data_IF_164850200887
#
_entry.id   IF_164850200887
#
_cell.length_a   1.000
_cell.length_b   1.000
_cell.length_c   1.000
_cell.angle_alpha   90.00
_cell.angle_beta   90.00
_cell.angle_gamma   90.00
#
_symmetry.space_group_name_H-M   'P 1'
#
loop_
_entity.id
_entity.type
_entity.pdbx_description
1 polymer ?
#
# COMPACT_ATOMS: atom_id res chain seq x y z
N UNK A 1 5.72 6.21 21.41
CA UNK A 1 4.18 6.08 21.10
C UNK A 1 3.17 5.51 19.96
N UNK A 2 3.94 5.90 18.83
CA UNK A 2 3.45 5.52 17.67
C UNK A 2 3.19 3.95 17.15
N UNK A 3 4.72 3.77 17.60
CA UNK A 3 5.16 2.21 17.05
C UNK A 3 5.69 1.10 18.00
N UNK A 4 5.48 0.15 17.92
CA UNK A 4 6.53 -0.64 18.45
C UNK A 4 8.17 -0.70 17.89
N UNK A 5 8.89 -0.82 18.71
CA UNK A 5 10.39 -0.68 18.21
C UNK A 5 10.60 -1.93 17.73
N UNK A 6 9.88 -2.87 18.17
CA UNK A 6 10.73 -4.94 18.61
C UNK A 6 9.74 -5.23 17.02
N UNK A 7 8.52 -4.93 16.96
CA UNK A 7 7.35 -5.40 16.03
C UNK A 7 7.27 -4.58 14.89
N UNK A 8 7.67 -3.15 14.86
CA UNK A 8 7.59 -1.98 13.90
C UNK A 8 5.80 -1.98 13.67
N UNK A 9 4.79 -2.07 14.38
CA UNK A 9 3.33 -2.44 15.07
C UNK A 9 2.97 -0.96 15.32
N UNK A 10 2.01 -0.69 14.55
CA UNK A 10 1.67 0.63 14.80
C UNK A 10 1.02 0.69 16.13
N UNK A 11 1.04 1.35 16.95
CA UNK A 11 0.03 0.97 18.37
C UNK A 11 -1.00 2.00 18.79
N UNK A 12 -1.94 2.57 17.94
CA UNK A 12 -2.94 3.17 17.81
C UNK A 12 -4.06 2.30 17.24
N UNK A 13 -5.05 2.06 18.31
CA UNK A 13 -6.13 0.74 18.02
C UNK A 13 -6.75 1.11 16.80
N UNK A 14 -7.25 2.68 16.29
CA UNK A 14 -8.06 2.82 15.37
C UNK A 14 -7.37 2.94 14.03
N UNK A 15 -6.44 2.42 13.84
CA UNK A 15 -5.43 2.26 12.77
C UNK A 15 -5.49 0.22 12.25
N UNK A 16 -5.87 -0.32 13.37
CA UNK A 16 -6.49 -1.44 12.44
C UNK A 16 -7.59 -2.08 12.45
N UNK A 17 -7.39 -2.70 11.32
CA UNK A 17 -8.73 -3.66 10.72
C UNK A 17 -8.58 -5.31 10.59
N UNK A 18 -9.58 -5.81 11.14
CA UNK A 18 -9.38 -7.32 10.78
C UNK A 18 -9.78 -7.44 9.14
N UNK A 19 -8.62 -8.62 8.48
CA UNK A 19 -8.06 -8.86 6.95
C UNK A 19 -10.16 -9.99 6.77
N UNK A 20 -10.64 -9.51 6.22
CA UNK A 20 -11.61 -9.75 6.03
C UNK A 20 -11.46 -11.20 5.82
N UNK A 21 -12.53 -12.22 5.74
CA UNK A 21 -12.42 -13.96 5.95
C UNK A 21 -12.33 -14.55 3.94
N UNK A 22 -13.28 -13.35 3.57
CA UNK A 22 -13.40 -13.37 1.91
C UNK A 22 -12.02 -12.85 1.00
N UNK A 23 -11.23 -12.25 1.77
CA UNK A 23 -9.52 -11.91 1.09
C UNK A 23 -8.64 -12.36 1.78
N UNK A 24 -9.02 -13.70 2.89
CA UNK A 24 -7.74 -14.20 3.05
C UNK A 24 -7.52 -14.84 2.35
N UNK A 25 -7.91 -15.69 1.77
CA UNK A 25 -8.11 -17.02 0.32
C UNK A 25 -7.56 -15.96 -0.70
N UNK A 26 -7.57 -14.97 -0.99
CA UNK A 26 -6.77 -14.40 -2.33
C UNK A 26 -4.94 -13.78 -1.68
N UNK A 27 -5.82 -13.65 -0.04
CA UNK A 27 -4.07 -13.52 -0.12
C UNK A 27 -3.49 -14.14 0.30
N UNK A 28 -3.36 -15.45 0.70
CA UNK A 28 -3.37 -17.12 0.47
C UNK A 28 -2.23 -17.50 -0.98
N UNK A 29 -3.29 -17.49 -1.71
CA UNK A 29 -3.22 -17.55 -2.85
C UNK A 29 -1.63 -16.48 -3.85
N UNK A 30 -1.88 -15.20 -3.32
CA UNK A 30 -0.83 -13.98 -3.56
C UNK A 30 0.48 -14.82 -2.87
N UNK A 31 0.57 -14.84 -2.00
CA UNK A 31 1.56 -15.89 -1.08
C UNK A 31 1.89 -16.69 -1.33
N UNK A 32 1.48 -17.88 -1.77
CA UNK A 32 1.90 -18.75 -2.40
C UNK A 32 2.66 -18.88 -3.95
N UNK A 33 2.02 -17.98 -4.87
CA UNK A 33 2.39 -17.39 -6.27
C UNK A 33 4.04 -16.73 -5.99
N UNK A 34 3.87 -15.66 -5.33
CA UNK A 34 4.70 -14.81 -5.20
C UNK A 34 5.74 -14.98 -4.59
N UNK A 35 5.63 -16.34 -3.57
CA UNK A 35 6.58 -17.13 -2.84
C UNK A 35 7.39 -16.00 -2.00
N UNK A 36 8.62 -16.54 -2.08
CA UNK A 36 9.93 -15.81 -0.99
C UNK A 36 10.45 -14.74 -1.82
N UNK A 37 9.96 -14.26 -3.25
CA UNK A 37 9.97 -12.74 -3.79
C UNK A 37 9.14 -11.59 -2.74
N UNK A 38 7.72 -12.33 -1.89
CA UNK A 38 7.36 -11.09 -1.16
C UNK A 38 8.13 -10.71 -0.26
N UNK A 39 9.27 -11.22 0.61
CA UNK A 39 10.20 -11.01 1.33
C UNK A 39 11.61 -10.83 1.14
N UNK A 40 12.02 -11.31 -0.37
CA UNK A 40 13.41 -11.43 -1.19
C UNK A 40 13.48 -9.49 -1.65
N UNK A 41 13.98 -8.75 -1.08
CA UNK A 41 14.27 -7.55 -1.13
C UNK A 41 16.35 -7.31 -1.33
N UNK A 42 16.52 -6.43 -2.09
CA UNK A 42 17.92 -6.21 -1.60
C UNK A 42 18.06 -5.06 -0.41
N UNK A 43 18.15 -5.78 0.96
CA UNK A 43 18.66 -5.46 2.09
C UNK A 43 20.20 -4.56 1.89
N UNK A 44 19.94 -3.70 2.79
CA UNK A 44 21.45 -2.75 3.05
C UNK A 44 22.27 -3.99 4.51
N UNK A 45 23.28 -4.52 3.51
CA UNK A 45 24.42 -5.27 4.52
C UNK A 45 23.48 -6.17 5.56
N UNK A 46 23.45 -6.44 6.87
CA UNK A 46 22.92 -7.37 7.55
C UNK A 46 21.06 -7.25 8.17
N UNK A 47 20.49 -6.62 6.96
CA UNK A 47 19.21 -5.97 7.37
C UNK A 47 18.56 -7.22 7.09
N UNK A 48 17.21 -7.58 7.73
CA UNK A 48 16.41 -9.05 7.38
C UNK A 48 14.81 -8.26 7.29
N UNK A 49 14.23 -9.12 6.57
CA UNK A 49 12.93 -8.65 7.00
C UNK A 49 11.78 -9.30 7.98
N UNK A 50 10.83 -7.84 8.34
CA UNK A 50 10.40 -8.23 9.75
C UNK A 50 9.64 -9.45 9.74
N UNK A 51 9.26 -10.27 8.85
CA UNK A 51 8.55 -12.10 8.25
C UNK A 51 9.80 -12.29 7.44
N UNK A 52 9.54 -13.58 7.74
CA UNK A 52 10.25 -14.07 6.66
C UNK A 52 8.95 -15.24 6.06
N UNK A 53 7.67 -15.41 6.24
CA UNK A 53 6.63 -15.70 5.63
C UNK A 53 5.93 -14.71 5.23
N UNK A 54 5.97 -15.73 3.59
CA UNK A 54 5.28 -14.74 1.94
C UNK A 54 3.99 -14.10 2.91
N UNK A 55 3.23 -14.88 3.76
CA UNK A 55 1.96 -14.60 3.94
C UNK A 55 1.71 -13.44 5.12
N UNK A 56 2.26 -13.60 6.00
CA UNK A 56 2.59 -12.54 6.72
C UNK A 56 2.84 -11.14 6.34
N UNK A 57 4.07 -11.29 5.58
CA UNK A 57 4.76 -10.07 4.64
C UNK A 57 3.84 -9.58 3.82
N UNK A 58 3.12 -10.00 2.70
CA UNK A 58 1.66 -9.23 2.38
C UNK A 58 0.59 -8.56 2.72
N UNK A 59 0.45 -9.30 4.28
CA UNK A 59 -0.77 -9.22 4.61
C UNK A 59 -0.32 -7.59 5.69
N UNK A 60 1.04 -7.57 5.89
CA UNK A 60 1.55 -6.59 6.52
C UNK A 60 2.06 -4.92 5.63
N UNK A 61 1.86 -5.40 4.74
CA UNK A 61 2.16 -4.36 3.08
C UNK A 61 0.79 -3.95 2.99
N UNK A 62 -0.41 -4.73 3.00
CA UNK A 62 -1.27 -4.67 2.40
C UNK A 62 -2.55 -3.91 3.36
N UNK A 63 -2.79 -5.20 4.34
CA UNK A 63 -3.87 -5.08 5.48
C UNK A 63 -3.57 -4.39 6.55
N UNK A 64 -2.02 -3.93 6.85
CA UNK A 64 -1.52 -3.75 8.31
C UNK A 64 -1.32 -2.26 8.04
N UNK A 65 -1.60 -1.19 9.29
CA UNK A 65 -1.04 0.29 9.39
C UNK A 65 0.34 0.38 8.96
N UNK A 66 1.14 0.76 8.42
CA UNK A 66 2.81 1.62 8.59
C UNK A 66 3.25 2.97 8.94
N UNK A 67 3.94 3.37 10.15
CA UNK A 67 4.59 4.50 9.88
C UNK A 67 5.98 4.99 9.08
N UNK A 68 5.69 5.89 8.84
CA UNK A 68 6.82 6.19 7.58
C UNK A 68 7.22 8.09 8.05
N UNK A 69 8.33 7.78 8.41
CA UNK A 69 8.86 9.31 8.62
C UNK A 69 9.70 10.19 7.33
N UNK A 70 8.93 11.28 6.36
CA UNK A 70 9.61 11.52 5.33
C UNK A 70 10.18 12.81 5.29
N UNK A 71 10.34 13.28 6.47
CA UNK A 71 11.57 14.25 6.80
C UNK A 71 11.52 14.72 8.14
N UNK A 72 12.92 15.65 8.25
CA UNK A 72 12.89 16.32 9.57
C UNK A 72 13.65 17.28 9.62
N UNK A 73 13.19 18.22 10.00
CA UNK A 73 14.16 19.85 10.34
C UNK A 73 14.13 19.78 11.71
N UNK A 74 15.47 20.85 11.79
CA UNK A 74 15.90 21.12 12.69
C UNK A 74 17.12 20.52 13.79
N UNK A 75 17.60 19.25 12.91
CA UNK A 75 18.52 18.36 12.76
C UNK A 75 19.52 19.01 11.73
N UNK A 76 21.04 19.18 12.42
CA UNK A 76 22.11 19.85 11.53
C UNK A 76 22.99 18.50 11.22
N UNK A 77 23.49 18.61 10.06
CA UNK A 77 23.83 17.23 9.14
C UNK A 77 24.95 17.34 10.40
N UNK A 78 25.62 16.49 9.93
CA UNK A 78 27.07 15.79 10.96
C UNK A 78 28.19 16.54 10.70
N UNK A 79 28.50 17.00 9.77
CA UNK A 79 29.20 18.25 9.77
C UNK A 79 29.34 19.46 10.34
N UNK A 80 28.30 20.16 10.99
CA UNK A 80 27.81 21.10 11.37
C UNK A 80 27.33 20.94 13.12
N UNK A 81 27.33 19.52 13.11
CA UNK A 81 27.05 19.10 13.95
C UNK A 81 27.93 19.74 15.45
N UNK A 82 27.04 20.16 16.65
CA UNK A 82 27.44 21.18 17.77
C UNK A 82 27.10 20.73 18.77
N UNK A 83 27.81 21.00 20.15
CA UNK A 83 26.98 20.57 21.10
C UNK A 83 25.87 22.26 21.46
N UNK A 84 25.14 22.32 21.00
CA UNK A 84 23.96 23.80 21.18
C UNK A 84 22.56 23.13 21.47
N UNK A 85 21.92 23.38 22.40
CA UNK A 85 20.59 22.62 22.38
C UNK A 85 19.44 23.30 21.68
N UNK A 86 19.20 22.55 20.72
CA UNK A 86 18.23 22.72 19.67
C UNK A 86 16.90 23.26 20.43
N UNK A 87 16.08 24.72 19.94
CA UNK A 87 15.14 25.11 20.14
C UNK A 87 13.48 24.58 19.87
N UNK A 88 13.71 23.33 18.51
CA UNK A 88 12.70 22.89 18.17
C UNK A 88 12.87 21.84 16.98
N UNK A 89 12.30 20.33 16.60
CA UNK A 89 12.23 19.46 15.61
C UNK A 89 11.41 19.18 15.43
N UNK A 90 11.15 19.61 14.04
CA UNK A 90 10.01 19.03 13.37
C UNK A 90 10.46 17.41 12.34
N UNK A 91 8.91 16.77 12.34
CA UNK A 91 9.02 15.38 11.94
C UNK A 91 7.75 15.56 10.83
N UNK A 92 8.10 15.21 9.56
CA UNK A 92 7.09 15.13 8.54
C UNK A 92 6.71 13.54 8.59
N UNK A 93 5.81 13.23 9.11
CA UNK A 93 4.67 11.48 9.56
C UNK A 93 3.48 11.38 8.68
N UNK A 94 4.35 10.00 7.94
CA UNK A 94 2.95 9.48 6.88
C UNK A 94 2.93 8.06 7.68
N UNK A 95 1.26 7.77 7.76
CA UNK A 95 0.66 6.46 7.81
C UNK A 95 -0.09 6.13 6.89
N UNK A 96 0.39 4.99 6.30
CA UNK A 96 -0.42 4.11 5.24
C UNK A 96 -1.30 3.04 6.33
N UNK A 97 -2.67 3.32 5.95
CA UNK A 97 -3.95 2.76 6.51
C UNK A 97 -4.36 1.79 6.19
N UNK A 98 -4.68 0.37 6.51
CA UNK A 98 -5.29 -0.31 5.33
C UNK A 98 -6.89 0.00 5.04
N UNK A 99 -7.29 -0.64 4.02
CA UNK A 99 -9.20 0.04 3.84
C UNK A 99 -10.43 -0.63 4.76
N UNK A 100 -11.09 0.10 4.74
CA UNK A 100 -12.42 0.03 5.51
C UNK A 100 -12.22 0.57 6.81
N UNK A 101 -10.87 1.24 6.93
CA UNK A 101 -11.13 2.13 8.97
C UNK A 101 -11.52 3.30 8.22
N UNK A 102 -11.59 3.96 9.17
CA UNK A 102 -12.22 5.35 9.43
C UNK A 102 -11.01 6.21 9.35
N UNK A 103 -10.53 7.10 8.45
CA UNK A 103 -9.30 7.91 8.28
C UNK A 103 -9.18 9.07 9.29
N UNK A 104 -10.52 9.69 8.99
CA UNK A 104 -10.74 10.90 10.32
C UNK A 104 -10.12 10.36 11.56
N UNK A 105 -10.95 9.22 12.63
CA UNK A 105 -10.63 8.66 13.19
C UNK A 105 -9.64 8.20 13.62
N UNK A 106 -9.02 7.81 12.90
CA UNK A 106 -7.15 7.64 13.06
C UNK A 106 -6.55 9.01 12.96
N UNK A 107 -6.33 9.97 11.84
CA UNK A 107 -6.07 11.36 12.18
C UNK A 107 -5.81 12.04 13.69
N UNK A 108 -7.31 11.77 14.64
CA UNK A 108 -7.56 12.38 15.65
C UNK A 108 -6.79 11.37 16.63
N UNK A 109 -6.68 10.34 16.52
CA UNK A 109 -5.97 9.23 17.09
C UNK A 109 -4.72 9.47 17.53
N UNK A 110 -4.22 10.19 16.60
CA UNK A 110 -2.28 10.16 16.10
C UNK A 110 -2.41 11.49 16.33
N UNK A 111 -2.94 12.29 16.29
CA UNK A 111 -3.11 13.67 16.78
C UNK A 111 -2.88 13.91 18.24
N UNK A 112 -4.01 13.32 18.98
CA UNK A 112 -4.06 12.70 20.43
C UNK A 112 -2.61 12.11 20.93
N UNK A 113 -2.18 11.01 20.39
CA UNK A 113 -1.54 10.27 21.06
C UNK A 113 0.23 11.45 20.64
N UNK A 114 0.45 12.61 20.01
CA UNK A 114 1.60 13.46 19.92
C UNK A 114 1.36 14.46 20.66
N UNK A 115 -0.15 14.59 21.40
CA UNK A 115 -0.36 16.62 21.61
C UNK A 115 -0.88 16.09 23.16
N UNK A 116 -0.78 14.52 23.84
CA UNK A 116 -1.82 14.41 25.19
C UNK A 116 -0.42 14.01 26.26
N UNK A 117 -0.30 14.43 26.89
CA UNK A 117 0.82 13.75 28.35
C UNK A 117 2.16 13.52 27.49
N UNK A 118 2.42 14.81 27.37
CA UNK A 118 3.85 15.52 26.39
C UNK A 118 5.03 15.28 27.21
N UNK A 119 6.00 14.40 27.15
CA UNK A 119 7.39 14.21 27.74
C UNK A 119 7.83 15.82 28.67
N UNK A 120 8.00 16.11 29.63
CA UNK A 120 8.77 17.26 29.83
C UNK A 120 8.05 18.96 29.87
N UNK A 121 7.06 18.89 29.37
CA UNK A 121 5.99 19.76 29.07
C UNK A 121 6.26 20.06 28.07
N UNK A 122 7.27 19.84 27.06
CA UNK A 122 7.76 20.61 25.53
C UNK A 122 6.32 20.74 24.79
N UNK A 123 6.22 21.78 24.27
CA UNK A 123 5.21 22.29 23.08
C UNK A 123 5.41 21.70 22.10
N UNK A 124 3.90 20.56 21.24
CA UNK A 124 3.89 19.83 20.13
C UNK A 124 2.35 20.92 19.79
N UNK A 125 3.47 21.01 18.17
CA UNK A 125 2.52 21.90 17.33
C UNK A 125 1.90 20.68 16.15
N UNK A 126 0.98 20.38 15.56
CA UNK A 126 0.53 19.74 14.48
C UNK A 126 0.05 20.86 13.54
N UNK A 127 0.96 20.79 11.91
CA UNK A 127 0.86 21.24 10.85
C UNK A 127 0.36 20.66 9.99
N UNK A 128 -0.69 20.76 8.93
CA UNK A 128 -1.00 20.63 8.09
C UNK A 128 -1.35 18.86 8.11
N UNK A 129 -2.39 18.18 8.89
CA UNK A 129 -3.15 17.34 9.17
C UNK A 129 -4.07 16.80 8.02
N UNK A 130 -3.47 15.96 7.40
CA UNK A 130 -4.23 15.25 6.43
C UNK A 130 -4.66 13.67 6.37
N UNK A 131 -5.85 13.35 5.92
CA UNK A 131 -6.85 12.06 6.30
C UNK A 131 -6.99 11.76 4.94
N UNK A 132 -6.32 10.05 4.46
CA UNK A 132 -7.38 9.73 3.33
C UNK A 132 -7.56 8.47 3.27
N UNK A 133 -8.93 7.73 3.42
CA UNK A 133 -8.98 5.90 3.12
C UNK A 133 -8.17 5.39 2.35
N UNK A 134 -8.11 3.82 2.54
CA UNK A 134 -7.86 3.09 1.56
C UNK A 134 -8.62 2.70 0.85
N UNK A 135 -8.44 2.42 -0.50
CA UNK A 135 -9.51 1.40 -1.47
C UNK A 135 -9.63 -0.05 -1.19
N UNK A 136 -10.80 -0.37 -0.75
CA UNK A 136 -11.19 -1.87 -1.14
C UNK A 136 -12.12 -1.99 -2.02
N UNK A 137 -11.68 -2.66 -3.23
CA UNK A 137 -12.52 -2.85 -4.54
C UNK A 137 -13.45 -3.77 -4.55
N UNK A 138 -14.63 -3.16 -5.21
CA UNK A 138 -15.81 -4.21 -5.27
C UNK A 138 -15.33 -5.24 -6.04
N UNK A 139 -15.89 -6.53 -5.70
CA UNK A 139 -15.96 -7.76 -6.51
C UNK A 139 -16.47 -7.68 -8.07
N UNK A 140 -15.33 -7.82 -8.63
CA UNK A 140 -15.84 -7.74 -10.52
C UNK A 140 -17.08 -8.17 -10.81
N UNK A 141 -17.70 -7.64 -11.54
CA UNK A 141 -18.52 -8.05 -12.53
C UNK A 141 -18.41 -9.53 -13.11
N UNK A 142 -19.08 -10.55 -12.67
CA UNK A 142 -18.89 -11.91 -13.45
C UNK A 142 -18.42 -11.94 -15.24
N UNK A 143 -18.95 -11.11 -15.93
CA UNK A 143 -18.31 -10.88 -17.42
C UNK A 143 -17.10 -10.17 -17.44
N UNK A 144 -16.88 -9.15 -16.44
CA UNK A 144 -15.11 -9.03 -16.66
C UNK A 144 -14.16 -9.97 -16.02
N UNK A 145 -14.62 -10.94 -14.64
CA UNK A 145 -13.47 -11.56 -14.61
C UNK A 145 -13.51 -12.75 -15.82
N UNK A 146 -14.74 -12.85 -16.32
CA UNK A 146 -14.56 -14.26 -16.62
C UNK A 146 -13.58 -13.64 -18.47
N UNK A 147 -13.83 -12.42 -18.75
CA UNK A 147 -13.30 -12.05 -20.00
C UNK A 147 -11.58 -11.76 -19.69
N UNK A 148 -11.40 -11.54 -18.13
CA UNK A 148 -10.04 -11.04 -17.95
C UNK A 148 -9.36 -12.33 -17.93
N UNK A 149 -9.86 -13.47 -17.04
CA UNK A 149 -9.75 -15.20 -17.00
C UNK A 149 -9.05 -15.73 -18.52
N UNK A 150 -10.70 -15.48 -19.58
CA UNK A 150 -9.70 -16.24 -20.53
C UNK A 150 -8.64 -15.03 -21.47
N UNK A 151 -8.91 -13.85 -21.71
CA UNK A 151 -7.61 -13.17 -22.09
C UNK A 151 -6.38 -13.19 -21.89
N UNK A 152 -6.33 -13.49 -20.03
CA UNK A 152 -5.37 -13.85 -20.12
C UNK A 152 -4.27 -15.73 -20.27
N UNK A 153 -5.30 -16.57 -20.01
CA UNK A 153 -5.48 -17.66 -20.55
C UNK A 153 -4.84 -17.94 -21.72
N UNK A 154 -5.75 -16.94 -22.67
CA UNK A 154 -4.73 -17.42 -24.59
C UNK A 154 -3.89 -16.16 -24.43
N UNK A 155 -3.08 -15.46 -23.93
CA UNK A 155 -2.48 -15.04 -23.76
C UNK A 155 -0.87 -14.80 -23.25
N UNK A 156 -1.32 -15.30 -21.81
CA UNK A 156 -0.03 -15.88 -21.04
C UNK A 156 0.36 -17.28 -20.54
N UNK A 157 -0.86 -17.99 -21.31
CA UNK A 157 -1.21 -19.36 -20.44
C UNK A 157 -1.54 -19.54 -19.69
N UNK A 158 -2.08 -18.72 -18.67
CA UNK A 158 -2.47 -19.50 -17.35
C UNK A 158 -4.01 -17.88 -17.13
N UNK A 159 -4.53 -18.54 -16.39
CA UNK A 159 -6.33 -17.30 -15.57
C UNK A 159 -4.99 -16.33 -14.60
N UNK A 160 -5.71 -15.67 -14.72
CA UNK A 160 -5.22 -14.44 -13.89
C UNK A 160 -5.37 -14.78 -12.42
N UNK A 161 -4.54 -14.24 -11.59
CA UNK A 161 -4.74 -13.92 -10.13
C UNK A 161 -4.68 -12.28 -9.83
N UNK A 162 -5.50 -12.37 -8.64
CA UNK A 162 -5.54 -10.98 -7.94
C UNK A 162 -4.75 -11.03 -6.92
N UNK A 163 -4.42 -10.04 -6.41
CA UNK A 163 -3.41 -9.40 -5.18
C UNK A 163 -3.75 -8.21 -5.09
N UNK A 164 -3.47 -7.90 -3.66
CA UNK A 164 -3.91 -7.04 -2.88
C UNK A 164 -2.55 -5.73 -3.20
N UNK A 165 -2.45 -4.42 -3.32
CA UNK A 165 -1.37 -3.44 -3.67
C UNK A 165 -1.40 -2.36 -2.24
N UNK A 166 0.01 -2.57 -1.85
CA UNK A 166 -0.08 -1.74 -0.64
C UNK A 166 0.22 -0.32 -0.85
N UNK A 167 0.04 0.30 -1.99
CA UNK A 167 -0.10 1.35 -2.26
C UNK A 167 -1.50 2.17 -1.97
N UNK A 168 -1.30 3.71 -1.46
CA UNK A 168 -2.27 4.45 -2.27
C UNK A 168 -2.37 5.16 -2.74
N UNK A 169 -3.74 4.89 -3.88
CA UNK A 169 -4.07 5.71 -4.71
C UNK A 169 -5.37 5.68 -4.58
N UNK A 170 -5.27 7.03 -4.05
CA UNK A 170 -6.64 8.09 -3.60
C UNK A 170 -7.54 8.22 -4.99
N UNK A 171 -7.35 8.57 -6.33
CA UNK A 171 -7.74 8.57 -7.72
C UNK A 171 -9.09 7.24 -7.45
N UNK A 172 -8.85 6.08 -7.04
CA UNK A 172 -9.60 4.99 -6.95
C UNK A 172 -10.78 5.16 -5.96
N UNK A 173 -10.53 5.62 -4.77
CA UNK A 173 -12.11 6.21 -3.76
C UNK A 173 -12.59 7.23 -4.85
N UNK A 174 -11.75 8.28 -5.68
CA UNK A 174 -13.01 9.44 -6.14
C UNK A 174 -13.58 8.70 -7.17
N UNK A 175 -13.08 7.77 -7.72
CA UNK A 175 -13.44 6.78 -9.11
C UNK A 175 -14.57 6.20 -8.46
N UNK A 176 -14.87 5.53 -7.53
CA UNK A 176 -16.17 4.55 -6.56
C UNK A 176 -16.60 5.58 -6.51
N UNK A 177 -16.48 6.80 -5.76
CA UNK A 177 -17.29 7.58 -5.30
C UNK A 177 -18.44 8.13 -6.12
N UNK A 178 -18.06 8.52 -7.47
CA UNK A 178 -18.32 9.07 -8.81
C UNK A 178 -19.42 8.20 -9.47
N UNK A 179 -18.39 6.66 -9.91
CA UNK A 179 -19.02 5.90 -10.49
C UNK A 179 -19.42 4.55 -9.87
N UNK A 180 -20.19 4.47 -8.96
CA UNK A 180 -20.29 3.70 -7.71
C UNK A 180 -20.86 2.09 -8.12
N UNK A 181 -21.44 2.16 -9.26
CA UNK A 181 -21.46 0.85 -10.43
C UNK A 181 -20.21 0.27 -11.51
N UNK A 182 -19.51 1.12 -11.16
CA UNK A 182 -18.14 0.96 -12.07
C UNK A 182 -17.40 -0.43 -11.45
N UNK A 183 -16.97 -1.30 -12.38
CA UNK A 183 -16.06 -2.30 -12.06
C UNK A 183 -15.03 -1.89 -12.14
N UNK A 184 -14.05 -2.26 -11.60
CA UNK A 184 -12.25 -1.89 -11.37
C UNK A 184 -11.49 -3.38 -12.02
N UNK A 185 -10.85 -3.17 -12.78
CA UNK A 185 -9.96 -3.75 -13.75
C UNK A 185 -8.42 -3.29 -13.18
N UNK A 186 -8.05 -3.10 -11.97
CA UNK A 186 -6.50 -2.28 -11.49
C UNK A 186 -5.14 -3.34 -12.40
N UNK A 187 -4.38 -3.25 -13.14
CA UNK A 187 -3.20 -3.84 -13.53
C UNK A 187 -1.82 -2.97 -14.01
N UNK A 188 -0.80 -3.54 -13.77
CA UNK A 188 0.63 -3.15 -14.00
C UNK A 188 1.16 -3.85 -14.61
N UNK A 189 2.69 -3.07 -15.08
CA UNK A 189 3.55 -3.86 -15.86
C UNK A 189 4.75 -3.89 -15.12
N UNK A 190 5.01 -3.56 -14.01
CA UNK A 190 6.24 -3.29 -13.03
C UNK A 190 6.13 -4.73 -12.27
N UNK A 191 7.00 -5.52 -11.98
CA UNK A 191 6.88 -6.47 -11.39
C UNK A 191 8.44 -5.71 -10.20
N UNK A 192 8.73 -7.30 -9.65
CA UNK A 192 10.09 -7.21 -8.46
C UNK A 192 11.21 -7.11 -8.56
N UNK A 193 11.51 -6.50 -10.44
CA UNK A 193 13.29 -6.65 -10.58
C UNK A 193 13.29 -5.03 -11.64
N UNK A 194 12.14 -4.19 -11.65
CA UNK A 194 11.88 -3.84 -12.82
C UNK A 194 12.06 -1.77 -11.82
N UNK A 195 12.77 -1.71 -10.23
CA UNK A 195 13.13 -0.89 -9.51
C UNK A 195 12.15 0.65 -9.50
N UNK A 196 11.11 0.09 -9.61
CA UNK A 196 9.37 1.16 -9.14
C UNK A 196 10.15 2.35 -8.50
N UNK A 197 9.96 3.79 -8.47
CA UNK A 197 9.95 4.23 -7.92
C UNK A 197 11.43 4.51 -7.67
N UNK A 198 12.29 4.09 -8.10
CA UNK A 198 14.15 4.17 -8.16
C UNK A 198 14.99 4.52 -8.87
N UNK A 199 16.52 4.82 -8.90
CA UNK A 199 17.30 4.84 -10.76
C UNK A 199 17.13 3.53 -11.19
N UNK A 200 16.87 3.88 -12.43
CA UNK A 200 17.38 2.57 -13.25
C UNK A 200 15.95 1.84 -13.31
N UNK A 201 15.48 2.56 -13.22
CA UNK A 201 13.68 1.79 -13.34
C UNK A 201 12.92 1.16 -14.63
N UNK A 202 12.81 0.06 -14.86
CA UNK A 202 12.63 -0.11 -16.30
C UNK A 202 11.48 -0.99 -16.31
N UNK A 203 11.44 -1.47 -17.98
CA UNK A 203 9.46 -1.72 -18.65
C UNK A 203 9.81 -3.27 -18.91
N UNK A 204 9.37 -4.64 -18.61
CA UNK A 204 9.58 -5.50 -19.66
C UNK A 204 8.59 -5.45 -20.77
N UNK A 205 9.66 -4.58 -21.79
CA UNK A 205 8.35 -4.59 -23.31
C UNK A 205 7.39 -5.73 -23.75
N UNK A 206 8.08 -7.27 -23.77
CA UNK A 206 7.53 -8.38 -23.91
C UNK A 206 6.01 -8.58 -23.48
N UNK A 207 6.25 -8.13 -22.06
CA UNK A 207 4.76 -8.10 -21.06
C UNK A 207 3.87 -7.11 -21.02
N UNK A 208 4.25 -5.41 -21.50
CA UNK A 208 3.86 -4.69 -21.77
C UNK A 208 2.53 -5.06 -22.99
N UNK A 209 3.46 -5.44 -24.15
CA UNK A 209 2.79 -6.12 -25.52
C UNK A 209 1.66 -6.99 -25.16
N UNK A 210 1.53 -8.43 -23.94
CA UNK A 210 1.01 -9.09 -23.68
C UNK A 210 -0.29 -8.67 -23.16
N UNK A 211 0.28 -7.54 -22.09
CA UNK A 211 -0.81 -7.28 -21.22
C UNK A 211 -1.79 -6.05 -22.23
N UNK A 212 -1.14 -4.96 -23.01
CA UNK A 212 -2.29 -4.30 -23.95
C UNK A 212 -3.10 -5.25 -24.59
N UNK A 213 -2.46 -6.81 -25.18
CA UNK A 213 -3.57 -7.68 -25.75
C UNK A 213 -4.75 -8.06 -24.70
N UNK A 214 -3.75 -8.42 -23.61
CA UNK A 214 -5.73 -9.00 -22.73
C UNK A 214 -6.45 -7.65 -22.35
N UNK A 215 -5.80 -6.02 -21.67
CA UNK A 215 -6.54 -5.10 -22.19
C UNK A 215 -8.04 -5.11 -23.08
N UNK A 216 -6.94 -5.09 -24.15
CA UNK A 216 -7.86 -4.94 -25.61
C UNK A 216 -8.60 -5.92 -25.79
N UNK A 217 -8.70 -7.01 -25.59
CA UNK A 217 -9.36 -8.19 -25.83
C UNK A 217 -10.05 -8.28 -24.66
N UNK A 218 -10.44 -7.74 -23.28
CA UNK A 218 -11.51 -7.47 -22.20
C UNK A 218 -12.38 -6.07 -22.82
N UNK A 219 -11.81 -5.01 -23.11
CA UNK A 219 -12.71 -3.94 -23.99
C UNK A 219 -13.38 -4.41 -24.59
N UNK A 220 -12.85 -5.57 -26.07
CA UNK A 220 -13.78 -5.76 -26.95
C UNK A 220 -14.64 -6.99 -26.38
N UNK A 221 -14.99 -7.31 -25.39
CA UNK A 221 -15.93 -7.98 -24.82
C UNK A 221 -16.94 -7.73 -23.61
N UNK A 222 -16.66 -6.00 -23.51
CA UNK A 222 -18.06 -5.42 -22.95
C UNK A 222 -19.30 -5.44 -23.54
N UNK A 223 -20.01 -6.24 -22.77
CA UNK A 223 -21.54 -6.16 -23.06
C UNK A 223 -22.53 -5.18 -23.65
N UNK A 224 -22.87 -4.69 -24.45
CA UNK A 224 -23.49 -3.55 -25.42
C UNK A 224 -24.74 -2.83 -24.86
N UNK A 225 -25.62 -3.96 -23.89
CA UNK A 225 -26.21 -3.60 -22.80
C UNK A 225 -26.46 -2.63 -22.13
N UNK A 226 -24.26 -2.86 -21.22
CA UNK A 226 -23.83 -2.22 -20.23
C UNK A 226 -23.29 -1.15 -20.44
N UNK A 227 -23.26 -0.50 -21.89
CA UNK A 227 -22.41 0.75 -22.17
C UNK A 227 -23.35 2.15 -21.95
#
# INVERSE_FOLDING_TARGET
>A
RLEDPATGRVKLPSFHVELPEEHRETLKRCAEIVGQHAVEFPYAGDTEPRSSDPFDAMKRNTWEPSLSILGADGLPSTSEASALLRASTTLALSFRLPPRLDAQRALNEAISAVTTNIPSHAKVTVYDPRAEGGFDAPALAPWLKNSIDKASTEVFGHPVEFCFEGASIGTMRDFRTTFPNASFFNTGVLGAKENAHAPDESLPLSYVERLTEVIARVVASVPLEEA
#
